data_IF_480380894295
#
_entry.id   IF_480380894295
#
_cell.length_a   1.000
_cell.length_b   1.000
_cell.length_c   1.000
_cell.angle_alpha   90.00
_cell.angle_beta   90.00
_cell.angle_gamma   90.00
#
_symmetry.space_group_name_H-M   'P 1'
#
loop_
_entity.id
_entity.type
_entity.pdbx_description
1 polymer ?
#
# COMPACT_ATOMS: atom_id res chain seq x y z
N UNK A 1 -0.99 23.21 6.97
CA UNK A 1 -1.46 22.55 7.75
C UNK A 1 -3.04 22.10 8.10
N UNK A 2 -3.59 21.33 7.15
CA UNK A 2 -5.20 20.80 7.26
C UNK A 2 -5.47 19.64 7.78
N UNK A 3 -4.74 18.66 8.30
CA UNK A 3 -5.23 17.86 8.59
C UNK A 3 -6.07 17.91 9.92
N UNK A 4 -5.14 18.47 10.80
CA UNK A 4 -6.26 19.06 12.12
C UNK A 4 -7.30 19.48 11.90
N UNK A 5 -8.05 19.79 11.04
CA UNK A 5 -9.30 20.30 11.10
C UNK A 5 -10.26 19.30 10.20
N UNK A 6 -10.00 18.02 9.24
CA UNK A 6 -10.25 16.97 8.98
C UNK A 6 -10.93 15.95 9.87
N UNK A 7 -9.77 15.75 10.69
CA UNK A 7 -9.88 15.19 11.94
C UNK A 7 -10.86 15.28 12.64
N UNK A 8 -10.75 16.43 12.94
CA UNK A 8 -11.91 17.04 13.50
C UNK A 8 -13.50 16.66 13.44
N UNK A 9 -13.68 17.35 11.65
CA UNK A 9 -15.07 17.21 11.26
C UNK A 9 -15.34 15.55 10.77
N UNK A 10 -14.05 14.66 10.69
CA UNK A 10 -14.71 13.14 10.69
C UNK A 10 -14.27 12.77 12.15
N UNK A 11 -14.34 12.99 13.22
CA UNK A 11 -14.73 12.53 14.50
C UNK A 11 -16.23 12.75 14.92
N UNK A 12 -16.64 14.25 13.89
CA UNK A 12 -17.90 14.53 14.49
C UNK A 12 -18.80 13.79 13.82
N UNK A 13 -18.47 13.03 12.59
CA UNK A 13 -19.44 12.27 11.88
C UNK A 13 -19.86 11.02 12.38
N UNK A 14 -18.46 10.63 13.09
CA UNK A 14 -18.24 9.07 14.43
C UNK A 14 -19.33 9.40 15.30
N UNK A 15 -19.77 10.56 16.20
CA UNK A 15 -19.86 10.34 17.25
C UNK A 15 -20.93 11.20 17.69
N UNK A 16 -21.57 12.37 16.77
CA UNK A 16 -22.75 13.04 17.07
C UNK A 16 -24.24 12.14 17.00
N UNK A 17 -24.21 11.07 16.27
CA UNK A 17 -25.54 10.34 16.70
C UNK A 17 -25.52 9.68 18.04
N UNK A 18 -26.47 9.77 18.39
CA UNK A 18 -26.48 9.30 20.23
C UNK A 18 -26.88 7.95 20.14
N UNK A 19 -27.61 7.35 18.71
CA UNK A 19 -28.11 5.58 18.59
C UNK A 19 -27.05 5.14 17.91
N UNK A 20 -26.22 5.64 17.18
CA UNK A 20 -25.43 4.82 15.97
C UNK A 20 -23.96 5.61 16.16
N UNK A 21 -23.45 6.28 17.44
CA UNK A 21 -21.85 6.65 17.21
C UNK A 21 -20.94 5.25 17.91
N UNK A 22 -19.82 5.42 17.38
CA UNK A 22 -19.34 4.54 17.48
C UNK A 22 -18.69 4.44 19.15
N UNK A 23 -18.59 3.21 19.60
CA UNK A 23 -18.47 2.88 21.11
C UNK A 23 -16.66 3.02 21.46
N UNK A 24 -16.04 3.47 19.89
CA UNK A 24 -14.72 3.55 20.41
C UNK A 24 -13.60 4.16 19.21
N UNK A 25 -13.44 5.17 19.45
CA UNK A 25 -12.75 6.07 18.07
C UNK A 25 -11.15 5.80 18.56
N UNK A 26 -10.49 6.06 17.07
CA UNK A 26 -8.80 6.46 17.02
C UNK A 26 -8.67 7.00 16.14
N UNK A 27 -8.26 8.12 16.39
CA UNK A 27 -8.07 9.00 15.42
C UNK A 27 -6.46 9.60 14.79
N UNK A 28 -6.28 9.73 13.70
CA UNK A 28 -4.89 9.58 13.22
C UNK A 28 -4.36 10.62 13.79
N UNK A 29 -2.88 10.48 13.73
CA UNK A 29 -1.98 12.02 14.10
C UNK A 29 -2.05 12.71 12.37
N UNK A 30 -1.71 13.98 13.11
CA UNK A 30 -2.30 15.06 11.56
C UNK A 30 -0.88 15.19 10.72
N UNK A 31 0.31 14.29 11.06
CA UNK A 31 1.25 13.82 10.26
C UNK A 31 1.16 12.52 9.94
N UNK A 32 0.40 11.89 10.00
CA UNK A 32 0.55 10.43 9.70
C UNK A 32 0.46 10.34 8.32
N UNK A 33 0.74 10.77 7.19
CA UNK A 33 0.45 10.94 6.23
C UNK A 33 2.13 10.94 5.66
N UNK A 34 3.11 11.32 6.51
CA UNK A 34 4.61 11.89 6.70
C UNK A 34 5.45 10.17 7.67
N UNK A 35 4.76 9.37 8.24
CA UNK A 35 5.23 8.41 8.73
C UNK A 35 4.54 8.30 10.17
N UNK A 36 5.16 7.67 10.79
CA UNK A 36 5.32 7.00 12.13
C UNK A 36 4.90 8.45 13.22
N UNK A 37 3.62 9.03 13.98
CA UNK A 37 3.99 9.61 15.10
C UNK A 37 4.37 9.53 15.95
N UNK A 38 5.24 10.94 16.79
CA UNK A 38 6.23 11.14 18.05
C UNK A 38 5.10 10.96 18.71
N UNK A 39 5.32 11.23 20.17
CA UNK A 39 4.28 11.22 21.61
C UNK A 39 3.66 12.68 21.61
N UNK A 40 3.93 13.51 20.90
CA UNK A 40 3.83 14.89 20.66
C UNK A 40 2.52 14.89 19.46
N UNK A 41 2.89 14.14 18.77
CA UNK A 41 1.93 14.13 17.67
C UNK A 41 0.66 13.02 18.40
N UNK A 42 0.86 12.47 18.94
CA UNK A 42 -0.24 11.33 19.09
C UNK A 42 -1.22 12.16 20.47
N UNK A 43 -0.74 13.19 21.03
CA UNK A 43 -1.32 14.33 21.92
C UNK A 43 -2.45 14.96 21.71
N UNK A 44 -1.83 14.95 20.29
CA UNK A 44 -3.10 16.12 19.63
C UNK A 44 -3.99 15.20 19.45
N UNK A 45 -3.97 14.23 18.74
CA UNK A 45 -5.46 12.72 18.85
C UNK A 45 -6.10 12.65 19.62
N UNK A 46 -5.49 12.69 20.72
CA UNK A 46 -5.78 12.30 22.11
C UNK A 46 -6.71 13.34 22.82
N UNK A 47 -6.32 15.27 22.71
CA UNK A 47 -6.63 16.40 22.95
C UNK A 47 -8.26 16.51 22.23
N UNK A 48 -7.89 15.97 21.02
CA UNK A 48 -9.14 16.87 20.06
C UNK A 48 -10.61 15.60 21.04
N UNK A 49 -10.70 14.24 21.33
CA UNK A 49 -11.03 13.35 21.69
C UNK A 49 -11.55 14.11 23.26
N UNK A 50 -10.90 14.27 24.01
CA UNK A 50 -10.80 14.61 25.29
C UNK A 50 -11.69 16.54 25.07
N UNK A 51 -11.53 17.14 24.78
CA UNK A 51 -12.07 18.25 24.13
C UNK A 51 -13.56 18.11 24.04
N UNK A 52 -13.60 17.23 22.99
CA UNK A 52 -15.14 16.39 22.75
C UNK A 52 -16.05 16.20 23.82
N UNK A 53 -15.05 15.32 24.61
CA UNK A 53 -15.78 14.82 25.69
C UNK A 53 -16.19 15.35 26.64
N UNK A 54 -15.41 16.12 27.21
CA UNK A 54 -15.09 17.43 28.51
C UNK A 54 -15.60 19.11 28.20
N UNK A 55 -15.36 19.32 27.23
CA UNK A 55 -15.46 20.79 27.20
C UNK A 55 -16.45 21.27 26.38
N UNK A 56 -17.31 20.47 25.44
CA UNK A 56 -18.48 20.29 24.78
C UNK A 56 -19.57 19.81 25.35
N UNK A 57 -20.71 20.18 24.97
CA UNK A 57 -22.29 19.16 25.31
C UNK A 57 -22.48 18.37 24.44
N UNK A 58 -21.79 18.34 23.15
CA UNK A 58 -21.93 17.48 22.00
C UNK A 58 -22.28 16.00 22.67
N UNK A 59 -21.72 15.50 23.07
CA UNK A 59 -22.16 14.10 23.46
C UNK A 59 -23.51 13.78 24.58
N UNK A 60 -24.04 14.80 25.29
CA UNK A 60 -24.93 14.34 26.22
C UNK A 60 -26.03 15.23 25.96
N UNK A 61 -26.40 15.69 24.19
CA UNK A 61 -28.06 16.03 23.97
C UNK A 61 -28.30 14.20 23.38
N UNK A 62 -29.30 14.05 23.57
CA UNK A 62 -30.03 12.92 22.24
C UNK A 62 -29.80 12.64 20.84
N UNK A 63 -30.64 11.83 20.27
CA UNK A 63 -30.03 11.94 19.11
C UNK A 63 -30.31 12.72 18.12
N UNK A 64 -29.30 13.90 17.30
CA UNK A 64 -29.80 15.53 17.11
C UNK A 64 -29.67 14.99 15.41
N UNK A 65 -29.90 13.77 15.09
CA UNK A 65 -30.32 13.37 13.64
C UNK A 65 -32.22 13.11 13.48
N UNK A 66 -32.49 12.99 14.69
CA UNK A 66 -33.58 12.44 15.07
C UNK A 66 -35.07 13.72 14.20
N UNK A 67 -35.77 12.68 13.15
CA UNK A 67 -36.93 13.97 12.35
C UNK A 67 -36.19 14.86 11.31
N UNK A 68 -34.49 14.45 10.55
CA UNK A 68 -33.97 15.22 9.21
C UNK A 68 -34.27 14.32 8.56
N UNK A 69 -35.24 14.75 7.39
CA UNK A 69 -35.53 14.55 6.07
C UNK A 69 -34.60 14.15 5.63
N UNK A 70 -33.10 14.83 5.58
CA UNK A 70 -31.79 15.02 4.94
C UNK A 70 -31.29 13.65 4.97
N UNK A 71 -30.83 13.46 6.59
CA UNK A 71 -30.41 12.68 6.76
C UNK A 71 -31.08 10.99 6.65
N UNK A 72 -32.28 11.09 7.02
CA UNK A 72 -33.28 10.16 6.86
C UNK A 72 -33.40 9.30 5.85
N UNK A 73 -33.37 10.14 4.64
CA UNK A 73 -33.63 9.71 3.10
C UNK A 73 -32.01 9.26 2.97
N UNK A 74 -31.01 9.95 3.02
CA UNK A 74 -29.28 9.72 2.67
C UNK A 74 -29.17 8.09 3.59
N UNK A 75 -29.35 8.03 4.73
CA UNK A 75 -29.39 6.52 5.38
C UNK A 75 -30.43 5.70 4.79
N UNK A 76 -31.48 5.65 4.52
CA UNK A 76 -32.17 4.56 3.29
C UNK A 76 -31.62 4.76 2.04
N UNK A 77 -31.39 5.20 1.28
CA UNK A 77 -29.98 5.40 0.03
C UNK A 77 -29.02 3.98 0.50
N UNK A 78 -28.30 4.83 1.68
CA UNK A 78 -26.97 3.79 1.74
C UNK A 78 -27.79 2.27 2.17
N UNK A 79 -28.96 1.81 3.35
CA UNK A 79 -29.02 0.54 3.60
C UNK A 79 -29.57 0.17 2.33
N UNK A 80 -30.25 0.69 1.04
CA UNK A 80 -30.60 0.26 -0.03
C UNK A 80 -29.70 -0.13 -0.95
N UNK A 81 -28.83 0.68 -0.55
CA UNK A 81 -27.09 0.25 -1.61
C UNK A 81 -26.71 -1.09 -1.45
N UNK A 82 -26.61 -0.91 0.28
CA UNK A 82 -25.52 -2.18 0.50
C UNK A 82 -26.14 -3.12 0.80
N UNK A 83 -27.37 -3.48 1.05
CA UNK A 83 -28.44 -4.51 0.66
C UNK A 83 -28.28 -5.16 -0.57
N UNK A 84 -28.33 -4.24 -1.75
CA UNK A 84 -28.07 -4.73 -3.28
C UNK A 84 -26.87 -5.42 -3.41
N UNK A 85 -25.63 -4.69 -2.81
CA UNK A 85 -24.69 -5.04 -2.65
C UNK A 85 -24.12 -6.68 -2.15
N UNK A 86 -24.91 -6.42 -0.94
CA UNK A 86 -24.96 -8.36 -0.47
C UNK A 86 -25.78 -9.27 -0.98
N UNK A 87 -26.56 -8.68 -1.76
CA UNK A 87 -27.40 -10.06 -2.47
C UNK A 87 -26.54 -10.04 -3.85
N UNK A 88 -26.13 -9.20 -4.39
CA UNK A 88 -25.09 -9.62 -5.37
C UNK A 88 -23.42 -10.93 -4.82
N UNK A 89 -23.32 -10.36 -3.68
CA UNK A 89 -22.32 -11.20 -2.86
C UNK A 89 -22.84 -12.81 -2.91
N UNK A 90 -23.90 -12.94 -1.84
CA UNK A 90 -25.00 -14.11 -2.14
C UNK A 90 -24.82 -14.84 -3.50
N UNK A 91 -25.51 -14.23 -4.16
CA UNK A 91 -26.04 -14.30 -5.66
C UNK A 91 -24.30 -15.29 -6.31
N UNK A 92 -23.31 -14.55 -5.54
CA UNK A 92 -21.99 -15.00 -6.36
C UNK A 92 -21.39 -16.25 -5.61
N UNK A 93 -22.05 -16.85 -4.60
CA UNK A 93 -21.79 -17.74 -3.68
C UNK A 93 -21.53 -17.59 -2.02
N UNK A 94 -21.30 -16.39 -2.05
CA UNK A 94 -21.41 -15.89 -0.63
C UNK A 94 -19.73 -14.59 -0.42
N UNK A 95 -19.39 -14.16 0.78
CA UNK A 95 -18.39 -13.85 1.03
C UNK A 95 -17.24 -14.44 0.20
N UNK A 96 -16.53 -16.30 1.25
CA UNK A 96 -15.24 -16.46 0.48
C UNK A 96 -15.15 -16.43 -0.78
N UNK A 97 -16.02 -16.89 -1.95
CA UNK A 97 -16.47 -16.57 -3.25
C UNK A 97 -15.82 -15.69 -3.66
N UNK A 98 -16.34 -14.67 -3.23
CA UNK A 98 -16.51 -13.22 -3.89
C UNK A 98 -14.82 -12.38 -3.14
N UNK A 99 -14.04 -13.10 -2.21
CA UNK A 99 -12.97 -12.38 -2.17
C UNK A 99 -11.64 -13.15 -3.60
N UNK A 100 -12.24 -14.69 -3.45
CA UNK A 100 -11.23 -15.52 -4.14
C UNK A 100 -11.19 -15.27 -5.77
N UNK A 101 -12.45 -14.77 -5.74
CA UNK A 101 -13.01 -14.55 -7.35
C UNK A 101 -12.13 -13.03 -8.15
N UNK A 102 -11.68 -12.50 -6.81
CA UNK A 102 -11.01 -11.06 -6.83
C UNK A 102 -12.40 -9.79 -7.15
N UNK A 103 -13.87 -10.18 -7.19
CA UNK A 103 -14.50 -9.66 -7.27
C UNK A 103 -14.83 -8.45 -6.16
N UNK A 104 -14.41 -8.69 -5.24
CA UNK A 104 -14.42 -7.19 -3.87
C UNK A 104 -13.37 -6.07 -4.15
N UNK A 105 -11.90 -7.06 -4.61
CA UNK A 105 -10.77 -6.33 -4.79
C UNK A 105 -11.15 -5.47 -5.49
N UNK A 106 -11.08 -5.73 -7.01
CA UNK A 106 -11.93 -4.95 -8.59
C UNK A 106 -12.65 -4.09 -8.28
N UNK A 107 -13.96 -4.01 -7.50
CA UNK A 107 -14.74 -3.04 -7.06
C UNK A 107 -13.81 -2.16 -6.40
N UNK A 108 -13.48 -2.16 -5.18
CA UNK A 108 -12.41 -1.20 -4.19
C UNK A 108 -11.16 -0.88 -5.23
N UNK A 109 -10.24 -1.24 -5.66
CA UNK A 109 -9.61 -0.85 -6.95
C UNK A 109 -10.42 -0.36 -8.22
N UNK A 110 -10.90 0.01 -8.46
CA UNK A 110 -12.00 0.78 -9.47
C UNK A 110 -12.69 1.76 -8.71
N UNK A 111 -13.11 1.66 -7.80
CA UNK A 111 -13.68 2.75 -6.87
C UNK A 111 -12.77 3.81 -6.34
N UNK A 112 -11.30 3.48 -6.33
CA UNK A 112 -9.80 4.18 -5.72
C UNK A 112 -9.72 4.98 -7.36
N UNK A 113 -9.60 4.68 -8.19
CA UNK A 113 -9.55 4.72 -9.42
C UNK A 113 -10.08 5.79 -10.05
N UNK A 114 -11.38 5.61 -9.60
CA UNK A 114 -12.50 6.79 -10.06
C UNK A 114 -12.09 8.30 -9.24
N UNK A 115 -12.10 7.97 -7.96
CA UNK A 115 -11.94 8.88 -7.00
C UNK A 115 -10.14 9.68 -7.47
N UNK A 116 -9.56 9.15 -7.89
CA UNK A 116 -8.07 9.42 -8.47
C UNK A 116 -8.60 10.73 -9.65
N UNK A 117 -9.34 9.83 -10.59
CA UNK A 117 -9.70 10.51 -11.53
C UNK A 117 -10.47 11.67 -11.45
N UNK A 118 -11.34 12.10 -10.43
CA UNK A 118 -11.93 13.41 -9.57
C UNK A 118 -11.15 14.49 -9.45
N UNK A 119 -10.36 13.91 -8.65
CA UNK A 119 -9.02 14.41 -8.20
C UNK A 119 -8.43 15.17 -9.33
N UNK A 120 -7.48 14.70 -10.45
CA UNK A 120 -6.93 15.15 -11.31
C UNK A 120 -7.58 15.84 -12.37
N UNK A 121 -8.70 15.63 -12.22
CA UNK A 121 -9.95 16.76 -13.43
C UNK A 121 -10.45 17.61 -12.71
N UNK A 122 -10.18 17.64 -11.05
CA UNK A 122 -10.68 18.84 -10.22
C UNK A 122 -11.78 18.67 -10.39
N UNK A 123 -12.50 17.64 -10.18
CA UNK A 123 -14.34 17.50 -9.82
C UNK A 123 -14.20 17.00 -8.75
N UNK A 124 -13.21 17.00 -8.15
CA UNK A 124 -12.96 16.43 -6.54
C UNK A 124 -11.90 17.23 -5.89
N UNK A 125 -12.07 18.79 -5.36
CA UNK A 125 -11.05 19.57 -4.84
C UNK A 125 -10.62 18.98 -3.57
N UNK A 126 -9.27 19.10 -3.11
CA UNK A 126 -8.28 18.87 -1.95
C UNK A 126 -7.62 20.01 -1.68
N UNK A 127 -8.32 20.60 -0.60
CA UNK A 127 -7.32 21.71 -0.28
C UNK A 127 -5.75 21.85 -0.13
N UNK A 128 -4.86 22.10 -0.20
CA UNK A 128 -3.15 22.21 -0.28
C UNK A 128 -2.69 21.21 -1.04
N UNK A 129 -3.57 20.47 -2.43
CA UNK A 129 -3.09 19.47 -3.17
C UNK A 129 -3.06 19.75 -4.09
N UNK A 130 -4.53 19.52 -4.57
CA UNK A 130 -5.10 20.03 -5.99
C UNK A 130 -5.34 21.48 -6.45
N UNK A 131 -6.01 22.11 -4.98
CA UNK A 131 -6.55 23.61 -5.35
C UNK A 131 -5.61 24.13 -3.94
N UNK A 132 -5.67 25.47 -4.24
CA UNK A 132 -4.85 26.15 -2.66
C UNK A 132 -3.67 25.63 -2.12
N UNK A 133 -2.70 25.17 -3.28
CA UNK A 133 -1.65 24.80 -3.14
C UNK A 133 -0.21 26.13 -2.47
N UNK A 134 -0.79 27.03 -2.17
CA UNK A 134 -0.01 28.19 -1.50
C UNK A 134 0.10 27.59 0.03
N UNK A 135 1.31 27.48 0.55
CA UNK A 135 1.50 27.68 2.03
C UNK A 135 2.74 28.38 2.41
N UNK A 136 2.82 28.89 3.71
CA UNK A 136 4.28 28.85 4.53
C UNK A 136 4.63 27.78 4.68
N UNK A 137 6.01 27.91 5.27
CA UNK A 137 7.06 26.52 5.35
C UNK A 137 6.43 25.88 6.34
N UNK A 138 6.74 24.85 6.56
CA UNK A 138 6.16 24.43 7.66
C UNK A 138 7.46 23.48 8.44
N UNK A 139 7.15 23.49 9.77
CA UNK A 139 7.87 23.06 10.75
C UNK A 139 8.19 21.56 10.55
N UNK A 140 7.49 21.11 9.99
CA UNK A 140 7.42 19.25 9.83
C UNK A 140 8.04 19.14 8.61
N UNK A 141 8.00 19.89 7.76
CA UNK A 141 8.59 19.90 5.99
C UNK A 141 10.04 19.98 5.99
N UNK A 142 10.07 21.00 6.88
CA UNK A 142 11.19 21.70 6.47
C UNK A 142 12.88 21.28 7.28
N UNK A 143 12.19 19.72 8.04
CA UNK A 143 13.25 19.10 8.85
C UNK A 143 12.25 17.70 9.11
N UNK A 144 12.12 16.99 8.01
CA UNK A 144 11.50 15.58 7.74
C UNK A 144 12.01 14.85 8.56
N UNK A 145 13.42 15.07 8.68
CA UNK A 145 14.17 14.20 9.71
C UNK A 145 13.99 13.89 11.42
N UNK A 146 13.67 15.29 11.48
CA UNK A 146 12.47 14.86 13.53
C UNK A 146 11.39 15.10 13.06
N UNK A 147 11.19 15.04 12.08
CA UNK A 147 9.46 15.18 12.03
C UNK A 147 8.67 13.85 12.09
N UNK A 148 9.11 12.93 12.00
CA UNK A 148 8.69 11.31 11.94
C UNK A 148 9.57 10.61 13.16
N UNK A 149 8.78 9.81 13.56
CA UNK A 149 9.74 8.39 14.51
C UNK A 149 10.15 7.51 13.48
N UNK A 150 11.90 7.68 13.91
CA UNK A 150 12.80 6.52 12.95
C UNK A 150 12.85 5.13 13.70
N UNK A 151 13.53 4.08 13.48
CA UNK A 151 13.29 2.82 14.42
C UNK A 151 14.87 3.03 14.62
N UNK A 152 15.82 2.68 15.64
CA UNK A 152 16.85 2.30 15.72
C UNK A 152 17.36 1.26 14.93
N UNK A 153 18.67 0.76 14.09
CA UNK A 153 19.30 -0.24 13.26
C UNK A 153 19.52 -1.05 14.12
N UNK A 154 19.78 -0.56 15.66
CA UNK A 154 20.23 -1.23 16.38
C UNK A 154 19.15 -2.54 17.01
N UNK A 155 17.92 -2.28 17.07
CA UNK A 155 16.51 -3.04 17.36
C UNK A 155 16.51 -4.24 16.42
N UNK A 156 16.96 -4.17 14.91
CA UNK A 156 16.75 -5.42 14.61
C UNK A 156 17.64 -6.62 15.23
N UNK A 157 18.77 -6.31 15.41
CA UNK A 157 19.77 -6.86 16.36
C UNK A 157 19.42 -7.47 17.28
N UNK A 158 18.96 -6.70 18.53
CA UNK A 158 19.03 -7.18 19.32
C UNK A 158 17.59 -8.15 19.37
N UNK A 159 16.56 -7.95 18.55
CA UNK A 159 15.82 -9.01 18.64
C UNK A 159 16.05 -10.12 17.99
N UNK A 160 17.38 -10.25 16.82
CA UNK A 160 17.58 -11.17 16.26
C UNK A 160 18.23 -12.52 17.74
N UNK A 161 19.59 -11.61 18.26
CA UNK A 161 20.23 -11.49 20.02
C UNK A 161 18.93 -12.74 20.75
N UNK A 162 18.06 -11.85 21.12
CA UNK A 162 16.83 -12.25 21.94
C UNK A 162 16.18 -13.63 21.56
N UNK A 163 16.04 -13.69 20.35
CA UNK A 163 15.74 -14.57 19.65
C UNK A 163 16.55 -16.10 19.50
N UNK A 164 17.86 -15.64 19.20
CA UNK A 164 18.61 -17.06 20.03
C UNK A 164 18.89 -17.43 21.14
N UNK A 165 18.82 -16.45 22.25
CA UNK A 165 19.06 -16.56 23.62
C UNK A 165 17.75 -17.52 24.34
N UNK A 166 16.48 -17.28 23.42
CA UNK A 166 15.24 -17.30 23.81
C UNK A 166 15.21 -19.31 23.26
N UNK A 167 15.85 -19.20 21.90
CA UNK A 167 15.87 -20.87 21.18
C UNK A 167 16.66 -21.79 22.11
N UNK A 168 17.93 -21.04 22.60
CA UNK A 168 18.75 -22.21 22.97
C UNK A 168 18.48 -22.21 24.85
N UNK A 169 17.65 -21.37 24.90
CA UNK A 169 17.21 -21.71 26.82
C UNK A 169 15.73 -22.71 26.85
N UNK A 170 15.15 -22.64 25.99
CA UNK A 170 14.40 -23.30 26.11
C UNK A 170 14.33 -24.68 26.08
N UNK A 171 13.22 -25.99 26.40
CA UNK A 171 13.49 -27.45 26.47
C UNK A 171 12.69 -27.84 25.02
N UNK A 172 14.23 -28.06 24.55
CA UNK A 172 13.67 -28.79 22.78
C UNK A 172 12.76 -29.59 22.84
N UNK A 173 12.83 -30.88 23.83
CA UNK A 173 11.87 -31.97 23.48
C UNK A 173 10.55 -31.81 23.92
N UNK A 174 10.15 -30.48 24.43
CA UNK A 174 8.59 -29.88 24.93
C UNK A 174 8.40 -29.04 23.70
N UNK A 175 9.00 -28.14 22.96
CA UNK A 175 9.09 -27.88 21.32
C UNK A 175 9.20 -28.59 20.37
N UNK A 176 9.41 -29.66 20.30
CA UNK A 176 9.42 -30.92 19.17
C UNK A 176 7.93 -31.43 18.89
N UNK A 177 7.39 -31.56 20.63
CA UNK A 177 6.49 -32.47 20.86
C UNK A 177 5.23 -31.34 20.53
N UNK A 178 5.25 -30.12 20.64
CA UNK A 178 4.61 -28.74 20.52
C UNK A 178 3.78 -29.19 19.42
N UNK A 179 5.12 -29.04 18.28
CA UNK A 179 5.29 -28.68 17.10
C UNK A 179 4.76 -29.64 16.28
N UNK A 180 4.99 -30.85 16.75
CA UNK A 180 4.15 -32.46 16.48
C UNK A 180 2.79 -32.10 16.50
N UNK A 181 2.71 -31.91 17.38
CA UNK A 181 0.90 -31.90 17.84
C UNK A 181 0.18 -31.05 16.94
N UNK A 182 0.86 -29.77 16.27
CA UNK A 182 -0.01 -28.83 16.10
C UNK A 182 0.06 -29.53 14.46
N UNK A 183 1.04 -30.54 13.71
CA UNK A 183 0.95 -30.29 12.56
C UNK A 183 -0.11 -31.36 12.43
N UNK A 184 0.07 -32.47 13.51
CA UNK A 184 -0.65 -33.68 13.60
C UNK A 184 -2.85 -32.54 13.28
N UNK A 185 -2.97 -31.82 14.27
CA UNK A 185 -4.05 -31.25 14.56
C UNK A 185 -4.29 -30.22 13.13
N UNK A 186 -3.40 -29.45 12.36
CA UNK A 186 -3.12 -29.13 11.11
C UNK A 186 -3.73 -30.12 10.44
N UNK A 187 -3.09 -31.21 10.06
CA UNK A 187 -3.67 -31.95 8.58
C UNK A 187 -4.68 -32.83 9.10
N UNK A 188 -5.97 -32.17 10.48
CA UNK A 188 -7.06 -32.69 10.79
C UNK A 188 -8.30 -31.88 11.29
N UNK A 189 -9.56 -31.99 10.94
CA UNK A 189 -10.59 -31.19 11.82
C UNK A 189 -10.26 -30.91 12.88
N UNK A 190 -9.10 -31.06 13.49
CA UNK A 190 -9.45 -30.78 15.53
C UNK A 190 -9.25 -29.28 15.04
N UNK A 191 -9.32 -28.54 16.69
CA UNK A 191 -9.33 -27.18 17.16
C UNK A 191 -8.18 -27.12 17.29
N UNK A 192 -7.32 -26.18 16.48
CA UNK A 192 -5.92 -26.27 16.81
C UNK A 192 -5.32 -25.10 18.07
N UNK A 193 -6.81 -24.61 18.56
CA UNK A 193 -6.10 -23.96 20.36
C UNK A 193 -5.32 -24.20 20.95
N UNK A 194 -5.63 -25.75 21.33
CA UNK A 194 -5.20 -26.59 22.58
C UNK A 194 -3.73 -26.70 22.03
N UNK A 195 -3.32 -27.36 20.63
CA UNK A 195 -1.54 -27.15 20.03
C UNK A 195 -1.25 -25.96 19.99
N UNK A 196 -2.12 -24.98 19.98
CA UNK A 196 -1.06 -23.27 19.72
C UNK A 196 -0.96 -22.84 21.04
N UNK A 197 -1.82 -23.19 22.33
CA UNK A 197 -1.32 -22.92 23.86
C UNK A 197 -0.46 -24.13 23.85
N UNK A 198 -0.43 -24.88 23.80
CA UNK A 198 0.74 -25.93 24.12
C UNK A 198 2.25 -25.39 23.01
N UNK A 199 2.34 -25.12 21.63
CA UNK A 199 3.03 -24.03 21.55
C UNK A 199 3.80 -22.69 22.74
N UNK A 200 2.94 -22.24 22.59
CA UNK A 200 2.98 -20.81 23.38
C UNK A 200 3.98 -20.99 24.75
N UNK A 201 3.15 -22.49 24.91
CA UNK A 201 3.68 -23.08 26.57
C UNK A 201 5.29 -23.16 26.38
N UNK A 202 5.03 -24.20 25.46
CA UNK A 202 6.49 -24.80 25.38
C UNK A 202 7.78 -23.85 24.69
N UNK A 203 7.44 -22.73 24.30
CA UNK A 203 8.31 -21.32 23.98
C UNK A 203 8.88 -21.68 22.58
N UNK A 204 7.46 -22.19 21.27
CA UNK A 204 7.25 -22.01 20.01
C UNK A 204 7.59 -20.50 19.43
N UNK A 205 8.32 -20.15 18.72
CA UNK A 205 8.75 -19.03 18.19
C UNK A 205 7.18 -18.56 17.41
N UNK A 206 6.89 -17.21 17.24
CA UNK A 206 6.01 -17.39 16.05
C UNK A 206 5.92 -17.89 14.63
N UNK A 207 7.11 -17.85 14.49
CA UNK A 207 8.12 -18.09 12.48
C UNK A 207 7.98 -19.77 12.85
N UNK A 208 7.99 -20.50 13.52
CA UNK A 208 8.14 -22.30 13.63
C UNK A 208 7.02 -22.36 13.74
N UNK A 209 5.70 -21.92 14.80
CA UNK A 209 4.51 -22.11 14.10
C UNK A 209 3.77 -21.57 13.14
N UNK A 210 4.18 -20.62 12.71
CA UNK A 210 3.68 -20.36 10.92
C UNK A 210 4.65 -21.09 10.10
N UNK A 211 5.78 -21.87 10.31
CA UNK A 211 6.18 -22.63 9.20
C UNK A 211 5.11 -23.85 9.02
N UNK A 212 4.52 -24.78 10.21
CA UNK A 212 4.09 -25.62 10.18
C UNK A 212 2.99 -25.69 10.27
N UNK A 213 2.06 -24.28 10.10
CA UNK A 213 0.86 -23.95 9.38
C UNK A 213 0.93 -24.04 7.74
N UNK A 214 2.21 -23.55 7.55
CA UNK A 214 2.29 -23.03 5.88
C UNK A 214 2.52 -24.39 5.62
N UNK A 215 3.02 -25.35 5.80
CA UNK A 215 3.36 -26.91 5.53
C UNK A 215 2.20 -27.70 5.03
N UNK A 216 0.98 -27.27 6.32
CA UNK A 216 -0.26 -27.54 6.38
C UNK A 216 -1.21 -26.99 5.13
N UNK A 217 -1.16 -26.20 5.20
CA UNK A 217 -1.91 -25.07 3.99
C UNK A 217 -1.89 -24.63 3.02
N UNK A 218 -0.26 -24.59 2.76
CA UNK A 218 0.23 -23.27 2.10
C UNK A 218 0.09 -22.13 2.11
N UNK A 219 0.45 -21.43 1.38
CA UNK A 219 0.15 -20.17 1.29
C UNK A 219 -0.68 -19.20 0.38
N UNK A 220 -1.49 -18.70 1.11
CA UNK A 220 -2.76 -17.52 0.23
C UNK A 220 -1.82 -16.70 -0.17
N UNK A 221 -2.16 -16.69 -1.96
CA UNK A 221 -1.94 -15.39 -2.72
C UNK A 221 -3.28 -15.03 -2.99
N UNK A 222 -3.44 -13.53 -2.92
CA UNK A 222 -4.59 -12.82 -3.18
C UNK A 222 -4.51 -12.18 -4.82
N UNK A 223 -6.04 -12.47 -5.46
CA UNK A 223 -6.38 -11.75 -6.35
C UNK A 223 -5.72 -9.78 -6.62
N UNK A 224 -5.76 -9.57 -7.51
CA UNK A 224 -5.02 -8.34 -7.79
C UNK A 224 -6.12 -7.33 -7.68
N UNK A 225 -6.87 -7.76 -8.41
CA UNK A 225 -7.98 -6.65 -8.64
C UNK A 225 -7.53 -5.73 -10.16
N UNK A 226 -6.78 -5.57 -10.44
CA UNK A 226 -5.95 -4.87 -11.57
C UNK A 226 -6.68 -5.53 -12.93
N UNK A 227 -6.91 -6.76 -13.00
CA UNK A 227 -7.28 -7.17 -14.37
C UNK A 227 -8.37 -7.00 -14.64
N UNK A 228 -9.54 -6.81 -13.57
CA UNK A 228 -10.57 -6.35 -14.03
C UNK A 228 -11.63 -4.82 -13.55
N UNK A 229 -10.57 -4.06 -13.40
CA UNK A 229 -10.90 -2.66 -13.58
C UNK A 229 -10.50 -2.06 -14.98
N UNK A 230 -11.21 -1.63 -15.32
CA UNK A 230 -11.33 -0.78 -16.36
C UNK A 230 -10.93 0.91 -16.54
N UNK A 231 -10.06 1.26 -16.87
CA UNK A 231 -10.27 2.60 -16.60
C UNK A 231 -10.62 3.42 -18.32
N UNK A 232 -12.04 3.29 -18.21
CA UNK A 232 -12.46 4.01 -19.25
C UNK A 232 -12.62 5.40 -19.51
N UNK A 233 -12.19 6.15 -18.21
CA UNK A 233 -12.64 7.25 -18.21
C UNK A 233 -11.05 8.43 -18.02
N UNK A 234 -9.62 7.44 -18.14
CA UNK A 234 -8.47 7.88 -17.73
C UNK A 234 -7.87 8.42 -19.11
N UNK A 235 -8.05 7.56 -20.18
CA UNK A 235 -7.66 7.28 -21.91
C UNK A 235 -7.45 9.09 -21.83
N UNK A 236 -8.24 10.07 -22.35
CA UNK A 236 -8.06 11.38 -22.72
C UNK A 236 -6.89 11.85 -22.35
N UNK A 237 -6.79 11.83 -21.23
CA UNK A 237 -5.89 12.80 -20.51
C UNK A 237 -3.86 11.80 -20.58
N UNK A 238 -4.51 10.44 -20.78
CA UNK A 238 -2.96 9.97 -21.28
C UNK A 238 -2.77 9.67 -22.62
N UNK A 239 -3.63 10.18 -23.32
CA UNK A 239 -3.66 9.88 -25.12
C UNK A 239 -2.10 10.18 -25.28
N UNK A 240 -1.75 11.39 -25.11
CA UNK A 240 -0.31 11.46 -25.61
C UNK A 240 0.89 10.84 -24.64
N UNK A 241 1.15 10.21 -23.98
CA UNK A 241 1.55 8.96 -22.69
C UNK A 241 1.26 7.86 -24.06
N UNK A 242 0.24 7.38 -24.42
CA UNK A 242 -0.38 5.88 -25.17
C UNK A 242 0.43 6.19 -26.43
N UNK A 243 0.11 7.42 -27.53
CA UNK A 243 0.82 7.54 -28.27
C UNK A 243 2.75 7.25 -28.30
N UNK A 244 2.98 8.07 -27.44
CA UNK A 244 4.74 7.81 -27.06
C UNK A 244 5.01 6.50 -26.50
N UNK A 245 4.52 5.60 -25.97
CA UNK A 245 4.25 4.61 -25.33
C UNK A 245 4.48 3.39 -27.08
N UNK A 246 3.53 3.76 -27.50
CA UNK A 246 2.81 3.01 -29.08
C UNK A 246 4.38 3.17 -29.98
N UNK A 247 5.01 3.94 -30.15
CA UNK A 247 6.33 4.63 -30.35
C UNK A 247 7.26 4.38 -30.25
N UNK A 248 7.47 4.36 -28.97
CA UNK A 248 8.76 3.02 -28.75
C UNK A 248 8.53 2.19 -28.58
N UNK A 249 7.52 1.39 -28.35
CA UNK A 249 7.57 0.08 -28.46
C UNK A 249 7.59 -0.42 -29.68
N UNK A 250 7.23 0.37 -31.41
CA UNK A 250 7.71 0.31 -32.29
C UNK A 250 9.23 0.23 -32.38
N UNK A 251 9.50 1.71 -31.96
CA UNK A 251 11.46 1.52 -31.99
C UNK A 251 12.04 0.52 -31.50
N UNK A 252 11.72 -0.27 -30.80
CA UNK A 252 12.33 -1.36 -29.94
C UNK A 252 11.98 -2.99 -30.28
N UNK A 253 11.24 -2.60 -31.58
CA UNK A 253 10.38 -3.78 -31.60
C UNK A 253 9.50 -4.61 -31.06
N UNK A 254 9.13 -4.00 -29.90
CA UNK A 254 8.56 -5.14 -28.82
C UNK A 254 7.48 -4.66 -28.41
N UNK A 255 6.60 -4.89 -26.97
CA UNK A 255 5.88 -4.49 -26.27
C UNK A 255 6.62 -3.46 -24.95
N UNK A 256 6.14 -2.51 -24.69
CA UNK A 256 6.94 -2.08 -23.51
C UNK A 256 6.63 -3.03 -22.10
N UNK A 257 7.35 -3.93 -21.40
CA UNK A 257 6.53 -4.68 -20.46
C UNK A 257 6.92 -3.66 -18.90
N UNK A 258 6.24 -3.63 -18.10
CA UNK A 258 6.11 -2.44 -16.62
C UNK A 258 6.33 -3.81 -15.76
N UNK A 259 7.43 -4.91 -14.77
CA UNK A 259 6.90 -5.02 -13.77
C UNK A 259 6.99 -4.31 -12.88
N UNK A 260 5.57 -3.98 -12.11
CA UNK A 260 5.25 -3.25 -10.84
C UNK A 260 5.07 -4.42 -9.35
N UNK A 261 5.90 -3.92 -8.58
CA UNK A 261 6.37 -4.75 -7.55
C UNK A 261 6.15 -4.52 -5.99
N UNK A 262 5.88 -5.07 -5.08
CA UNK A 262 5.84 -4.80 -3.59
C UNK A 262 6.77 -5.97 -3.20
N UNK A 263 8.29 -4.99 -2.65
CA UNK A 263 9.08 -6.17 -1.93
C UNK A 263 8.80 -6.49 -0.64
N UNK A 264 8.57 -6.87 0.13
CA UNK A 264 9.44 -7.66 1.51
C UNK A 264 7.42 -7.86 2.33
N UNK A 265 7.13 -7.19 3.34
CA UNK A 265 5.83 -7.65 3.99
C UNK A 265 4.95 -6.65 3.91
N UNK A 266 5.06 -5.35 2.96
CA UNK A 266 4.61 -4.17 2.51
C UNK A 266 2.86 -4.70 2.11
N UNK A 267 2.00 -4.56 3.06
CA UNK A 267 0.64 -4.68 2.48
C UNK A 267 -0.07 -3.91 1.62
N UNK A 268 0.88 -2.50 2.10
CA UNK A 268 -0.15 -0.92 1.33
C UNK A 268 0.02 -0.96 -0.27
N UNK A 269 -1.01 -1.73 -1.08
CA UNK A 269 -0.83 -2.18 -2.10
C UNK A 269 -1.68 -0.99 -3.29
N UNK A 270 -2.62 -0.13 -2.88
CA UNK A 270 -3.46 0.85 -3.49
C UNK A 270 -2.57 2.06 -4.07
N UNK A 271 -1.39 2.25 -4.12
CA UNK A 271 -0.52 2.84 -4.91
C UNK A 271 -0.01 2.56 -6.36
N UNK A 272 0.34 1.22 -5.96
CA UNK A 272 1.00 0.24 -6.99
C UNK A 272 -0.34 -0.17 -8.21
N UNK A 273 -1.39 -0.52 -7.55
CA UNK A 273 -2.28 -0.71 -8.20
C UNK A 273 -3.14 0.25 -9.05
N UNK A 274 -3.34 1.44 -8.73
CA UNK A 274 -3.13 2.79 -9.49
C UNK A 274 -2.08 2.53 -10.60
N UNK A 275 -0.77 2.45 -10.69
CA UNK A 275 -0.03 3.03 -10.92
C UNK A 275 0.10 1.65 -12.54
N UNK A 276 0.28 0.47 -11.84
CA UNK A 276 -0.50 -0.76 -12.83
C UNK A 276 -1.67 -0.43 -13.81
N UNK A 277 -2.92 -0.09 -13.41
CA UNK A 277 -4.23 0.46 -14.14
C UNK A 277 -3.56 1.50 -15.00
N UNK A 278 -2.95 2.49 -14.48
CA UNK A 278 -2.61 3.70 -15.50
C UNK A 278 -1.36 3.54 -16.58
N UNK A 279 -0.58 2.48 -16.28
CA UNK A 279 0.23 1.84 -17.04
C UNK A 279 -0.54 1.34 -18.34
N UNK A 280 -0.94 0.35 -17.82
CA UNK A 280 -2.23 -0.84 -18.50
C UNK A 280 -2.62 0.28 -20.03
N UNK A 281 -3.32 0.96 -19.22
CA UNK A 281 -4.15 2.54 -20.13
C UNK A 281 -3.62 2.94 -20.72
N UNK A 282 -1.92 3.42 -20.28
CA UNK A 282 -1.18 3.83 -21.23
C UNK A 282 -0.06 3.45 -22.32
N UNK A 283 -1.08 1.96 -22.36
CA UNK A 283 -0.54 0.89 -23.36
C UNK A 283 0.58 0.08 -23.08
N UNK A 284 1.32 -0.10 -21.77
CA UNK A 284 2.01 -0.88 -21.62
C UNK A 284 1.42 -2.37 -21.05
N UNK A 285 2.18 -3.59 -21.31
CA UNK A 285 1.87 -4.84 -20.65
C UNK A 285 2.76 -4.55 -19.51
N UNK A 286 1.41 -5.16 -18.34
CA UNK A 286 1.68 -4.76 -16.97
C UNK A 286 1.67 -6.30 -16.36
N UNK A 287 2.95 -6.27 -15.49
CA UNK A 287 3.18 -7.95 -14.68
C UNK A 287 3.19 -6.85 -12.71
N UNK A 288 1.71 -7.52 -12.61
CA UNK A 288 1.43 -7.38 -11.22
C UNK A 288 1.32 -8.64 -10.27
N UNK A 289 2.25 -9.07 -9.74
CA UNK A 289 2.01 -10.26 -8.91
C UNK A 289 1.75 -9.93 -7.66
N UNK A 290 1.14 -8.87 -7.24
CA UNK A 290 0.28 -8.39 -5.83
C UNK A 290 1.62 -8.37 -4.92
N UNK A 291 1.24 -8.57 -3.67
CA UNK A 291 2.14 -7.99 -2.48
C UNK A 291 3.02 -9.16 -1.93
N UNK A 292 3.91 -8.55 -1.00
CA UNK A 292 4.82 -9.51 -0.07
C UNK A 292 5.39 -10.61 -1.15
N UNK A 293 6.47 -9.87 -2.15
CA UNK A 293 7.21 -10.56 -2.93
C UNK A 293 8.45 -10.52 -2.17
N UNK A 294 9.33 -11.70 -2.51
CA UNK A 294 10.57 -11.58 -1.71
C UNK A 294 11.74 -10.66 -2.85
N UNK A 295 12.67 -10.11 -2.15
CA UNK A 295 13.49 -10.06 -3.91
C UNK A 295 14.21 -10.61 -4.83
N UNK A 296 14.06 -11.57 -4.44
CA UNK A 296 14.67 -13.05 -5.34
C UNK A 296 13.46 -13.35 -6.34
N UNK A 297 11.94 -13.11 -5.86
CA UNK A 297 10.93 -13.34 -7.02
C UNK A 297 10.93 -12.38 -7.75
N UNK A 298 10.84 -10.95 -7.51
CA UNK A 298 11.00 -9.95 -8.12
C UNK A 298 12.21 -10.12 -9.64
N UNK A 299 13.45 -10.32 -9.11
CA UNK A 299 14.35 -10.44 -9.72
C UNK A 299 13.90 -11.77 -10.80
N UNK A 300 13.51 -12.77 -10.67
CA UNK A 300 13.13 -14.04 -10.87
C UNK A 300 11.87 -13.37 -12.26
N UNK A 301 10.68 -12.63 -11.68
CA UNK A 301 9.74 -12.25 -12.50
C UNK A 301 10.31 -11.10 -13.83
N UNK A 302 11.30 -10.65 -13.17
CA UNK A 302 11.90 -9.30 -14.01
C UNK A 302 12.81 -10.11 -14.87
N UNK A 303 13.33 -11.53 -14.80
CA UNK A 303 14.28 -12.18 -16.05
C UNK A 303 13.49 -12.92 -16.87
N UNK A 304 12.22 -13.54 -16.28
CA UNK A 304 11.43 -14.31 -17.04
C UNK A 304 10.43 -13.65 -17.81
N UNK A 305 9.83 -12.42 -17.72
CA UNK A 305 9.48 -11.67 -18.32
C UNK A 305 9.83 -10.63 -19.22
N UNK A 306 11.40 -10.69 -19.18
CA UNK A 306 11.93 -9.84 -20.22
C UNK A 306 11.52 -8.06 -20.02
N UNK A 307 11.14 -7.88 -18.91
CA UNK A 307 11.09 -5.86 -18.53
C UNK A 307 11.40 -5.34 -19.18
N UNK A 308 11.00 -4.13 -19.28
CA UNK A 308 11.77 -3.11 -19.59
C UNK A 308 11.96 -2.07 -18.56
N UNK A 309 11.51 -2.04 -17.67
CA UNK A 309 11.35 -1.41 -16.08
C UNK A 309 10.83 -1.95 -14.92
N UNK A 310 11.56 -1.76 -14.16
CA UNK A 310 10.49 -2.09 -12.40
C UNK A 310 10.51 -1.00 -11.94
N UNK A 311 9.01 -1.16 -11.73
CA UNK A 311 8.48 -0.29 -10.85
C UNK A 311 8.45 -0.81 -8.90
N UNK A 312 8.85 -0.46 -8.30
CA UNK A 312 8.70 -0.99 -7.06
C UNK A 312 8.41 -0.15 -6.05
N UNK A 313 6.79 -0.64 -5.50
CA UNK A 313 6.21 0.68 -4.46
C UNK A 313 6.49 -0.23 -3.10
N UNK A 314 7.06 0.53 -2.13
CA UNK A 314 7.29 1.02 -0.65
C UNK A 314 6.75 1.95 -0.01
N UNK A 315 6.07 1.42 1.27
CA UNK A 315 5.23 2.22 1.81
C UNK A 315 5.36 1.84 3.15
N UNK A 316 6.71 0.94 3.71
CA UNK A 316 6.82 0.14 5.12
C UNK A 316 8.03 0.94 5.71
N UNK A 317 8.90 1.70 4.67
CA UNK A 317 10.15 2.37 5.19
C UNK A 317 10.85 1.41 5.00
N UNK A 318 11.15 0.44 4.05
CA UNK A 318 12.36 -0.72 4.58
C UNK A 318 12.93 -0.77 2.88
N UNK A 319 12.65 0.43 2.23
CA UNK A 319 13.33 0.77 1.01
C UNK A 319 15.02 0.92 1.37
N UNK A 320 15.42 1.15 1.95
CA UNK A 320 17.06 1.11 2.69
C UNK A 320 17.54 -0.21 2.19
N UNK A 321 16.68 -1.22 3.33
CA UNK A 321 17.32 -2.47 2.91
C UNK A 321 16.89 -3.40 1.93
N UNK A 322 15.68 -3.45 1.22
CA UNK A 322 15.19 -4.49 0.15
C UNK A 322 15.59 -3.30 -1.18
N UNK A 323 15.96 -2.40 -1.45
CA UNK A 323 16.35 -1.65 -2.94
C UNK A 323 17.56 -2.32 -3.38
N UNK A 324 18.64 -2.26 -2.68
CA UNK A 324 20.14 -2.77 -2.64
C UNK A 324 19.93 -3.87 -2.94
N UNK A 325 18.97 -5.05 -2.20
CA UNK A 325 19.36 -6.35 -2.58
C UNK A 325 18.64 -6.95 -3.82
N UNK A 326 17.56 -6.16 -4.60
CA UNK A 326 16.78 -6.22 -5.70
C UNK A 326 17.97 -5.55 -6.46
N UNK A 327 18.76 -4.46 -6.37
CA UNK A 327 19.45 -3.94 -7.62
C UNK A 327 20.68 -4.71 -7.84
N UNK A 328 21.24 -5.38 -6.47
CA UNK A 328 22.71 -6.59 -6.63
C UNK A 328 22.19 -7.72 -7.71
N UNK A 329 20.70 -8.33 -6.81
CA UNK A 329 20.22 -9.18 -7.63
C UNK A 329 20.19 -9.47 -9.21
N UNK A 330 19.80 -7.73 -9.69
CA UNK A 330 19.35 -7.74 -11.28
C UNK A 330 20.87 -7.77 -11.76
N UNK A 331 21.85 -7.20 -11.33
CA UNK A 331 23.41 -7.15 -11.79
C UNK A 331 23.34 -8.36 -11.63
N UNK A 332 23.51 -9.23 -10.53
CA UNK A 332 23.86 -10.94 -10.81
C UNK A 332 23.52 -11.57 -11.72
N UNK A 333 22.28 -10.86 -12.00
CA UNK A 333 21.09 -11.61 -13.26
C UNK A 333 21.32 -10.95 -14.56
N UNK A 334 22.57 -9.96 -14.83
CA UNK A 334 22.72 -9.31 -16.00
C UNK A 334 21.72 -8.12 -16.60
N UNK A 335 20.77 -8.13 -15.81
CA UNK A 335 19.87 -7.19 -15.86
C UNK A 335 20.20 -5.65 -15.45
N UNK A 336 21.24 -5.34 -16.28
CA UNK A 336 22.12 -4.03 -16.07
C UNK A 336 21.22 -2.84 -16.88
N UNK A 337 20.62 -2.79 -17.92
CA UNK A 337 19.79 -2.02 -18.82
C UNK A 337 18.68 -1.90 -18.49
N UNK A 338 18.13 -3.03 -17.59
CA UNK A 338 16.54 -2.59 -16.70
C UNK A 338 16.32 -1.56 -16.03
N UNK A 339 15.97 0.22 -16.10
CA UNK A 339 15.57 0.55 -15.22
C UNK A 339 14.61 0.29 -14.01
N UNK A 340 15.31 0.49 -12.45
CA UNK A 340 14.72 0.53 -11.18
C UNK A 340 13.88 1.82 -11.01
N UNK A 341 12.53 1.85 -11.59
CA UNK A 341 12.01 3.11 -10.44
C UNK A 341 11.34 3.08 -9.22
N UNK A 342 11.10 4.37 -8.14
CA UNK A 342 10.51 3.69 -6.77
C UNK A 342 9.47 4.53 -6.60
N UNK A 343 8.88 3.86 -5.61
CA UNK A 343 7.91 4.86 -5.25
C UNK A 343 7.26 4.87 -3.73
N UNK A 344 6.69 5.59 -3.42
CA UNK A 344 6.22 5.25 -1.61
C UNK A 344 6.28 6.65 -0.68
N UNK A 345 6.57 6.30 0.74
CA UNK A 345 6.66 6.91 1.24
C UNK A 345 8.29 7.21 1.93
N UNK A 346 8.97 8.14 1.10
CA UNK A 346 10.71 7.69 1.17
C UNK A 346 10.78 9.32 1.46
N UNK A 347 11.60 9.65 2.32
CA UNK A 347 12.27 10.63 2.23
C UNK A 347 13.49 11.56 1.45
N UNK A 348 13.89 12.63 1.34
CA UNK A 348 14.32 12.99 0.58
C UNK A 348 16.04 12.86 0.57
N UNK A 349 16.37 12.75 1.54
CA UNK A 349 17.51 11.96 1.36
C UNK A 349 17.49 10.62 1.35
N UNK A 350 17.02 9.25 1.79
CA UNK A 350 17.02 8.35 1.23
C UNK A 350 16.67 8.50 -0.35
N UNK A 351 16.17 9.01 -0.65
CA UNK A 351 15.41 9.38 -2.32
C UNK A 351 17.32 9.41 -2.71
N UNK A 352 18.00 10.37 -2.67
CA UNK A 352 18.99 10.98 -2.87
C UNK A 352 20.09 9.06 -3.03
N UNK A 353 20.00 8.98 -1.40
CA UNK A 353 21.24 8.00 -1.42
C UNK A 353 20.67 6.54 -2.34
N UNK A 354 19.06 6.26 -3.08
CA UNK A 354 19.25 5.12 -3.82
C UNK A 354 18.77 5.69 -5.14
N UNK A 355 19.08 6.89 -5.58
CA UNK A 355 19.40 7.08 -6.98
C UNK A 355 21.07 7.14 -7.20
N UNK A 356 22.04 7.12 -6.31
CA UNK A 356 22.75 7.14 -6.09
C UNK A 356 23.64 5.65 -6.31
N UNK A 357 22.71 4.24 -5.94
CA UNK A 357 22.90 3.34 -5.86
C UNK A 357 22.44 2.78 -7.10
N UNK A 358 21.43 3.36 -7.96
CA UNK A 358 21.74 3.08 -9.03
C UNK A 358 19.59 3.14 -9.49
N UNK A 359 19.20 3.52 -8.31
CA UNK A 359 17.64 4.03 -9.30
C UNK A 359 17.21 5.54 -9.91
N UNK A 360 16.47 5.15 -11.25
CA UNK A 360 16.49 5.74 -11.71
C UNK A 360 15.70 6.73 -11.88
N UNK A 361 14.56 6.67 -11.01
CA UNK A 361 13.53 8.29 -10.50
C UNK A 361 13.04 7.43 -9.21
N UNK A 362 12.73 8.22 -8.58
CA UNK A 362 12.01 8.35 -7.13
C UNK A 362 10.51 8.71 -7.20
N UNK A 363 9.40 8.66 -7.09
CA UNK A 363 8.18 9.23 -7.13
C UNK A 363 7.48 9.07 -5.44
N UNK A 364 7.34 9.89 -4.65
CA UNK A 364 6.90 10.60 -3.77
C UNK A 364 5.19 10.69 -3.48
N UNK A 365 4.51 11.15 -2.06
CA UNK A 365 3.01 11.30 -2.34
C UNK A 365 2.71 12.71 -2.77
N UNK A 366 3.66 13.44 -3.24
CA UNK A 366 3.83 15.01 -4.00
C UNK A 366 3.87 14.49 -5.43
N UNK A 367 4.07 13.57 -6.18
CA UNK A 367 3.81 12.81 -7.39
C UNK A 367 2.31 12.29 -7.49
N UNK A 368 1.75 12.71 -7.93
CA UNK A 368 0.32 12.55 -7.06
C UNK A 368 -0.49 12.00 -8.78
N UNK A 369 0.24 12.60 -10.07
CA UNK A 369 -0.61 12.98 -11.05
C UNK A 369 0.08 11.49 -11.79
N UNK A 370 -1.19 10.67 -12.13
CA UNK A 370 -0.12 9.47 -13.09
C UNK A 370 0.31 9.67 -14.31
N UNK A 371 -0.55 10.49 -14.88
CA UNK A 371 0.16 10.91 -16.51
C UNK A 371 1.41 11.27 -16.05
N UNK A 372 1.59 12.05 -15.63
CA UNK A 372 3.29 12.51 -15.28
C UNK A 372 4.27 11.81 -14.62
N UNK A 373 3.87 10.81 -14.06
CA UNK A 373 4.46 9.39 -13.51
C UNK A 373 4.87 8.52 -14.84
N UNK A 374 3.87 8.27 -15.57
CA UNK A 374 4.25 7.41 -16.93
C UNK A 374 4.68 8.02 -17.96
N UNK A 375 4.53 9.22 -17.82
CA UNK A 375 5.86 9.87 -18.45
C UNK A 375 6.73 9.61 -18.37
N UNK A 376 7.01 9.97 -17.62
CA UNK A 376 8.32 9.96 -16.72
C UNK A 376 9.16 8.87 -16.53
N UNK A 377 8.30 7.55 -16.18
CA UNK A 377 8.66 6.13 -16.85
C UNK A 377 9.37 5.85 -18.47
N UNK A 378 8.28 6.05 -19.02
CA UNK A 378 8.45 5.66 -20.56
C UNK A 378 10.08 6.76 -20.79
N UNK A 379 10.33 8.39 -20.38
CA UNK A 379 11.28 8.56 -20.41
C UNK A 379 12.85 8.05 -19.92
N UNK A 380 12.43 7.50 -19.22
CA UNK A 380 13.57 6.49 -18.20
C UNK A 380 14.08 5.46 -19.14
N UNK A 381 13.00 4.68 -19.67
CA UNK A 381 13.13 3.21 -20.61
C UNK A 381 13.90 4.11 -21.46
N UNK A 382 13.21 4.92 -22.75
CA UNK A 382 14.07 5.66 -23.29
C UNK A 382 15.47 5.80 -23.23
N UNK A 383 15.95 6.67 -22.29
CA UNK A 383 16.87 7.10 -22.02
C UNK A 383 18.49 5.73 -21.86
N UNK A 384 17.83 4.48 -21.19
CA UNK A 384 18.80 3.35 -20.97
C UNK A 384 18.77 2.68 -22.26
N UNK A 385 17.30 2.36 -22.69
CA UNK A 385 17.37 1.25 -24.04
C UNK A 385 17.43 1.58 -25.19
N UNK A 386 17.39 3.28 -25.67
CA UNK A 386 17.60 3.64 -27.22
C UNK A 386 19.07 3.89 -27.38
N UNK A 387 19.48 4.26 -28.33
CA UNK A 387 20.79 4.62 -28.87
C UNK A 387 20.43 6.07 -28.40
N UNK A 388 21.48 6.77 -27.89
CA UNK A 388 21.39 8.35 -27.57
C UNK A 388 21.23 8.41 -29.32
N UNK A 389 20.45 9.73 -29.47
CA UNK A 389 19.75 10.15 -30.99
C UNK A 389 21.14 10.84 -31.24
N UNK A 390 22.14 10.34 -32.25
CA UNK A 390 23.29 11.05 -32.67
C UNK A 390 22.73 11.66 -34.07
N UNK A 391 21.78 12.82 -33.95
CA UNK A 391 21.50 13.58 -34.95
C UNK A 391 21.35 15.14 -34.05
N UNK A 392 22.62 15.61 -34.53
CA UNK A 392 22.38 17.06 -34.07
C UNK A 392 23.07 17.30 -35.63
N UNK A 393 22.02 17.85 -36.73
CA UNK A 393 23.01 19.19 -37.82
C UNK A 393 23.39 20.30 -37.58
N UNK A 394 24.63 20.17 -37.85
CA UNK A 394 25.59 21.26 -37.81
C UNK A 394 25.10 22.69 -38.33
#
# INVERSE_FOLDING_TARGET
ENNVQRIVLEMLGVTLSKQARARAVQLPAWNEALGLPRPWDQQWSLRMQQVLAYETDLLEYDDIFDGSHVIEAKVASLVAEARAELDRIEALGGAVVAVESGYLKGQLVSSHAERRRRMESGDQQIVGVNVLTEHEPSPLTENLGEAIMRVDPAVEQEAIDSLQAWRSARDAASVELALASLAADAASDRNLMEASLACARAGVTTGEWAEVLRDAFGEYRAPTGVSGSVGAGHRAALEPVRLAVAETSRELGTRLRLLVAKPGLDGHSNGAEQVAVAARDAGFEVIYQGIRLTPQDIVSAAVQEDVHCIGLSILSGSHLQLVPVILDGLRDAGMTDVPVVLGGIIPEDDARSLIDLGVAAVFTPKDFDLTEIMAHILAVIRARQLPANRSTPA
#
